data_IF_233303095520
#
_entry.id   IF_233303095520
#
_cell.length_a   1.000
_cell.length_b   1.000
_cell.length_c   1.000
_cell.angle_alpha   90.00
_cell.angle_beta   90.00
_cell.angle_gamma   90.00
#
_symmetry.space_group_name_H-M   'P 1'
#
loop_
_entity.id
_entity.type
_entity.pdbx_description
1 polymer ?
#
# COMPACT_ATOMS: atom_id res chain seq x y z
N UNK A 1 -1.62 -14.84 1.76
CA UNK A 1 -1.70 -14.51 3.51
C UNK A 1 -2.29 -12.78 3.74
N UNK A 2 -2.75 -12.59 4.98
CA UNK A 2 -3.19 -11.39 5.11
C UNK A 2 -2.57 -10.89 6.20
N UNK A 3 -1.24 -9.97 6.65
CA UNK A 3 -0.96 -9.81 7.39
C UNK A 3 -0.87 -8.22 8.14
N UNK A 4 -0.91 -7.82 9.29
CA UNK A 4 -1.24 -6.55 10.04
C UNK A 4 -0.25 -6.48 10.91
N UNK A 5 -0.73 -4.86 11.42
CA UNK A 5 0.17 -4.49 12.17
C UNK A 5 -0.66 -3.58 13.19
N UNK A 6 -1.04 -4.22 14.85
CA UNK A 6 -2.11 -3.68 14.99
C UNK A 6 -1.25 -3.02 16.27
N UNK A 7 -1.76 -2.11 17.69
CA UNK A 7 -1.65 -1.68 18.92
C UNK A 7 -1.92 -2.70 19.84
N UNK A 8 -0.89 -2.96 21.06
CA UNK A 8 -1.08 -3.81 22.19
C UNK A 8 -0.40 -2.62 22.64
N UNK A 9 -0.79 -2.31 23.47
CA UNK A 9 -0.12 -1.65 24.71
C UNK A 9 0.95 -0.42 24.48
N UNK A 10 0.66 0.20 23.41
CA UNK A 10 1.92 1.25 22.80
C UNK A 10 2.44 0.57 22.20
N UNK A 11 2.28 -0.32 21.31
CA UNK A 11 3.54 -1.25 20.71
C UNK A 11 2.86 -1.80 19.95
N UNK A 12 3.91 -1.70 18.52
CA UNK A 12 3.49 -2.42 17.39
C UNK A 12 3.47 -3.74 17.37
N UNK A 13 2.20 -4.50 16.97
CA UNK A 13 2.55 -5.76 16.84
C UNK A 13 1.88 -6.75 15.54
N UNK A 14 3.11 -7.39 14.72
CA UNK A 14 2.42 -7.94 13.72
C UNK A 14 1.27 -9.32 13.88
N UNK A 15 0.32 -9.19 13.67
CA UNK A 15 -0.29 -10.03 13.02
C UNK A 15 -1.00 -10.93 11.90
N UNK A 16 -1.75 -12.23 11.82
CA UNK A 16 -2.40 -12.57 10.47
C UNK A 16 -3.86 -12.51 11.13
N UNK A 17 -4.66 -12.48 9.55
CA UNK A 17 -5.92 -12.35 9.56
C UNK A 17 -6.13 -13.56 9.09
N UNK A 18 -7.13 -14.27 10.00
CA UNK A 18 -7.98 -15.83 9.32
C UNK A 18 -9.29 -15.71 9.62
N UNK A 19 -10.20 -15.64 8.82
CA UNK A 19 -11.88 -15.90 9.14
C UNK A 19 -12.29 -14.35 9.83
N UNK A 20 -11.74 -13.24 9.59
CA UNK A 20 -12.07 -11.96 9.58
C UNK A 20 -11.38 -11.92 11.43
N UNK A 21 -11.03 -13.17 12.03
CA UNK A 21 -9.86 -12.83 13.13
C UNK A 21 -8.46 -12.21 13.42
N UNK A 22 -8.13 -11.73 13.87
CA UNK A 22 -6.65 -11.29 14.30
C UNK A 22 -5.95 -12.40 15.36
N UNK A 23 -5.10 -12.81 14.45
CA UNK A 23 -4.10 -13.79 15.48
C UNK A 23 -2.81 -12.54 15.87
N UNK A 24 -2.36 -12.99 17.22
CA UNK A 24 -0.66 -12.51 17.50
C UNK A 24 0.18 -13.40 16.65
N UNK A 25 1.03 -13.45 15.95
CA UNK A 25 1.93 -13.99 15.12
C UNK A 25 2.69 -14.75 16.22
N UNK A 26 3.67 -13.79 17.06
CA UNK A 26 4.13 -14.36 18.12
C UNK A 26 3.74 -15.30 19.12
N UNK A 27 2.43 -15.62 19.07
CA UNK A 27 1.50 -16.59 19.70
C UNK A 27 1.36 -17.76 19.21
N UNK A 28 1.15 -17.59 17.57
CA UNK A 28 1.21 -18.80 17.18
C UNK A 28 2.35 -20.10 16.54
N UNK A 29 3.48 -18.97 16.92
CA UNK A 29 4.81 -19.75 17.01
C UNK A 29 6.22 -18.80 17.31
N UNK A 30 6.74 -19.49 18.48
CA UNK A 30 7.77 -19.09 19.09
C UNK A 30 8.76 -18.56 18.26
N UNK A 31 9.02 -19.15 16.85
CA UNK A 31 9.99 -18.40 16.34
C UNK A 31 9.52 -17.41 15.58
N UNK A 32 8.26 -16.86 15.01
CA UNK A 32 7.46 -15.57 14.33
C UNK A 32 8.17 -14.54 14.91
N UNK A 33 8.11 -13.39 14.59
CA UNK A 33 8.59 -12.38 15.12
C UNK A 33 7.34 -11.93 15.47
N UNK A 34 7.60 -10.70 16.89
CA UNK A 34 6.17 -9.84 16.94
C UNK A 34 5.92 -8.43 15.91
N UNK A 35 7.31 -7.94 15.33
CA UNK A 35 6.79 -6.94 14.85
C UNK A 35 6.92 -7.07 12.93
N UNK A 36 6.77 -6.33 12.09
CA UNK A 36 6.79 -6.09 10.70
C UNK A 36 7.84 -5.86 10.11
N UNK A 37 8.68 -4.89 11.22
CA UNK A 37 10.22 -4.64 10.49
C UNK A 37 11.12 -6.02 10.64
N UNK A 38 10.71 -6.77 11.45
CA UNK A 38 11.46 -7.78 11.87
C UNK A 38 11.55 -9.05 10.50
N UNK A 39 10.00 -9.08 10.40
CA UNK A 39 9.59 -10.23 9.81
C UNK A 39 10.29 -9.58 8.29
N UNK A 40 9.89 -8.71 8.11
CA UNK A 40 10.52 -8.19 6.28
C UNK A 40 11.97 -7.90 6.19
N UNK A 41 12.93 -7.94 7.71
CA UNK A 41 14.20 -8.13 7.86
C UNK A 41 14.64 -9.69 7.35
N UNK A 42 14.35 -10.87 8.13
CA UNK A 42 14.37 -11.78 7.70
C UNK A 42 13.20 -12.74 6.98
N UNK A 43 13.12 -12.00 5.81
CA UNK A 43 12.16 -12.66 5.21
C UNK A 43 11.70 -14.23 4.97
N UNK A 44 12.97 -14.48 4.28
CA UNK A 44 12.99 -15.81 3.79
C UNK A 44 12.76 -16.91 4.93
N UNK A 45 13.60 -16.63 6.03
CA UNK A 45 13.92 -17.18 7.32
C UNK A 45 11.85 -17.45 7.80
N UNK A 46 11.23 -16.19 7.44
CA UNK A 46 10.11 -16.00 8.25
C UNK A 46 8.86 -17.10 7.68
N UNK A 47 9.12 -16.45 6.52
CA UNK A 47 7.69 -16.87 5.41
C UNK A 47 7.22 -18.55 5.37
N UNK A 48 8.36 -19.07 5.17
CA UNK A 48 7.78 -20.70 5.64
C UNK A 48 6.80 -20.86 6.76
N UNK A 49 7.65 -20.32 7.89
CA UNK A 49 7.06 -20.40 8.72
C UNK A 49 5.86 -20.15 8.77
N UNK A 50 5.54 -18.42 8.69
CA UNK A 50 4.30 -17.67 8.18
C UNK A 50 3.27 -18.72 7.63
N UNK A 51 3.58 -19.11 6.84
CA UNK A 51 2.56 -19.76 5.65
C UNK A 51 1.93 -21.10 5.88
N UNK A 52 2.43 -21.55 7.32
CA UNK A 52 2.10 -22.66 7.81
C UNK A 52 0.20 -22.40 9.01
N UNK A 53 0.54 -21.16 9.45
CA UNK A 53 0.11 -20.60 10.55
C UNK A 53 -1.50 -20.44 9.98
N UNK A 54 -2.20 -20.30 8.97
CA UNK A 54 -3.13 -20.45 8.54
C UNK A 54 -3.83 -21.68 8.81
N UNK A 55 -3.43 -22.63 8.97
CA UNK A 55 -3.92 -24.11 8.54
C UNK A 55 -3.84 -24.57 9.87
N UNK A 56 -2.66 -24.25 10.88
CA UNK A 56 -3.03 -24.85 11.77
C UNK A 56 -3.70 -23.82 13.02
N UNK A 57 -4.05 -22.24 12.71
CA UNK A 57 -5.33 -21.51 13.14
C UNK A 57 -6.55 -22.81 12.81
N UNK A 58 -7.09 -23.11 11.74
CA UNK A 58 -8.32 -23.99 11.38
C UNK A 58 -8.19 -25.04 11.58
N UNK A 59 -6.81 -26.09 12.23
CA UNK A 59 -6.94 -27.00 12.92
C UNK A 59 -7.26 -26.85 14.49
N UNK A 60 -7.14 -25.66 15.50
CA UNK A 60 -7.56 -25.32 16.31
C UNK A 60 -6.80 -24.67 17.17
N UNK A 61 -5.24 -25.03 16.68
CA UNK A 61 -4.18 -24.52 16.91
C UNK A 61 -4.11 -22.58 17.74
N UNK A 62 -4.26 -21.87 18.07
CA UNK A 62 -3.87 -20.95 18.35
C UNK A 62 -5.61 -20.13 19.17
N UNK A 63 -6.30 -20.59 20.61
CA UNK A 63 -7.31 -20.34 20.88
C UNK A 63 -6.85 -18.60 21.31
N UNK A 64 -6.13 -17.88 21.06
CA UNK A 64 -5.70 -16.67 21.29
C UNK A 64 -5.84 -15.26 20.56
N UNK A 65 -7.30 -15.32 20.04
CA UNK A 65 -7.39 -14.48 18.90
C UNK A 65 -7.18 -13.16 19.61
N UNK A 66 -6.87 -12.15 19.16
CA UNK A 66 -7.09 -10.70 19.16
C UNK A 66 -8.18 -10.17 19.45
N UNK A 67 -8.66 -9.96 18.47
CA UNK A 67 -10.37 -9.87 18.49
C UNK A 67 -10.83 -9.94 16.78
N UNK A 68 -11.73 -9.24 16.65
CA UNK A 68 -12.49 -8.94 15.06
C UNK A 68 -11.94 -8.05 14.95
N UNK A 69 -11.43 -8.20 13.55
CA UNK A 69 -10.55 -7.37 12.18
C UNK A 69 -10.96 -5.88 12.42
N UNK A 70 -10.80 -4.73 12.69
CA UNK A 70 -11.34 -3.56 12.99
C UNK A 70 -12.41 -3.13 13.95
N UNK A 71 -12.69 -4.01 14.99
CA UNK A 71 -13.86 -3.62 15.95
C UNK A 71 -13.15 -4.07 16.98
N UNK A 72 -12.38 -4.83 17.83
CA UNK A 72 -11.40 -4.37 19.05
C UNK A 72 -10.30 -3.91 18.93
N UNK A 73 -9.45 -3.82 17.77
CA UNK A 73 -8.08 -3.60 17.75
C UNK A 73 -7.87 -2.45 16.87
N UNK A 74 -6.93 -1.59 17.18
CA UNK A 74 -6.28 -0.68 16.39
C UNK A 74 -5.41 -0.83 15.83
N UNK A 75 -5.67 -1.25 14.58
CA UNK A 75 -4.61 -1.11 12.84
C UNK A 75 -3.78 -0.12 12.86
N UNK A 76 -2.92 0.07 12.74
CA UNK A 76 -2.26 0.75 11.84
C UNK A 76 -1.72 0.52 10.58
N UNK A 77 -0.86 1.32 10.08
CA UNK A 77 -0.59 0.84 8.72
C UNK A 77 0.21 -0.69 8.73
N UNK A 78 0.14 -1.52 7.67
CA UNK A 78 0.83 -2.81 7.87
C UNK A 78 2.89 -2.72 7.70
N UNK A 79 2.94 -1.56 7.23
CA UNK A 79 4.27 -1.62 7.39
C UNK A 79 4.50 0.07 7.91
N UNK A 80 4.68 0.28 9.48
CA UNK A 80 4.77 1.40 9.83
C UNK A 80 5.67 2.12 9.95
N UNK A 81 7.38 1.86 9.54
CA UNK A 81 8.11 1.95 10.15
C UNK A 81 9.53 1.83 8.52
N UNK A 82 8.62 1.92 7.10
CA UNK A 82 9.30 1.83 5.86
C UNK A 82 10.50 2.50 6.23
N UNK A 83 11.94 1.79 5.75
CA UNK A 83 13.17 2.71 5.44
C UNK A 83 12.92 3.54 3.83
N UNK A 84 12.02 3.46 3.00
CA UNK A 84 11.64 4.45 2.25
C UNK A 84 10.65 4.36 1.63
N UNK A 85 9.87 5.16 1.38
CA UNK A 85 8.65 5.25 0.60
C UNK A 85 9.06 6.00 -0.91
N UNK A 86 8.25 5.49 -2.26
CA UNK A 86 9.12 6.24 -3.74
C UNK A 86 7.29 5.87 -3.62
N UNK A 87 6.98 7.00 -4.18
CA UNK A 87 5.92 7.43 -5.42
C UNK A 87 6.17 7.25 -7.06
N UNK A 88 5.11 6.59 -7.71
CA UNK A 88 5.51 6.92 -9.32
C UNK A 88 3.61 6.36 -10.72
N UNK A 89 3.70 7.14 -11.35
CA UNK A 89 2.68 6.85 -11.84
C UNK A 89 3.57 5.86 -12.84
N UNK A 90 2.95 4.05 -12.68
CA UNK A 90 3.39 2.85 -13.97
C UNK A 90 2.41 2.89 -14.84
N UNK A 91 1.20 3.41 -14.73
CA UNK A 91 0.47 3.39 -15.77
C UNK A 91 -0.27 4.32 -16.30
N UNK A 92 0.57 3.95 -17.89
CA UNK A 92 0.65 5.20 -19.29
C UNK A 92 -0.79 5.24 -19.57
N UNK A 93 -1.95 5.17 -19.04
CA UNK A 93 -3.36 5.55 -19.10
C UNK A 93 -3.98 6.23 -18.54
N UNK A 94 -3.36 6.32 -17.04
CA UNK A 94 -3.65 7.38 -15.91
C UNK A 94 -2.55 8.68 -16.68
N UNK A 95 -1.33 8.61 -16.91
CA UNK A 95 -0.79 10.11 -17.25
C UNK A 95 -1.53 10.33 -18.41
N UNK A 96 -1.66 9.41 -19.43
CA UNK A 96 -2.01 10.25 -20.85
C UNK A 96 -3.61 10.78 -20.32
N UNK A 97 -4.43 10.40 -19.24
CA UNK A 97 -5.45 10.68 -19.06
C UNK A 97 -5.78 12.56 -18.20
N UNK A 98 -4.39 12.12 -16.94
CA UNK A 98 -4.18 13.12 -16.80
C UNK A 98 -3.69 14.52 -18.03
N UNK A 99 -2.51 14.24 -18.65
CA UNK A 99 -2.23 15.12 -19.78
C UNK A 99 -3.17 15.74 -20.82
N UNK A 100 -4.35 14.60 -20.65
CA UNK A 100 -5.62 14.91 -21.83
C UNK A 100 -6.42 15.75 -21.07
N UNK A 101 -6.40 16.28 -19.96
CA UNK A 101 -7.48 16.70 -19.24
C UNK A 101 -6.20 18.07 -19.13
N UNK A 102 -5.50 18.50 -18.80
CA UNK A 102 -4.23 19.23 -19.30
C UNK A 102 -4.82 20.00 -20.11
N UNK A 103 -4.97 19.58 -21.32
CA UNK A 103 -4.27 20.00 -23.07
C UNK A 103 -3.57 19.95 -23.54
N UNK A 104 -2.89 18.95 -23.09
CA UNK A 104 -0.75 18.97 -23.14
C UNK A 104 -0.94 17.45 -23.57
N UNK A 105 0.44 17.47 -24.84
CA UNK A 105 0.54 15.93 -25.35
C UNK A 105 1.17 15.02 -24.33
N UNK A 106 1.00 13.56 -24.71
CA UNK A 106 2.14 12.64 -23.78
C UNK A 106 3.69 13.30 -24.09
N UNK A 107 4.95 13.17 -23.03
CA UNK A 107 5.82 13.04 -23.47
C UNK A 107 6.18 11.72 -23.90
N UNK A 108 7.30 11.66 -25.03
CA UNK A 108 8.60 11.05 -25.10
C UNK A 108 8.90 9.29 -24.06
N UNK A 109 9.46 10.92 -22.99
CA UNK A 109 10.08 10.22 -22.57
C UNK A 109 9.33 9.37 -20.95
N UNK A 110 8.12 9.35 -20.94
CA UNK A 110 7.12 8.49 -19.89
C UNK A 110 7.47 7.21 -20.59
N UNK A 111 8.03 6.96 -21.97
CA UNK A 111 8.02 5.37 -22.49
C UNK A 111 9.38 4.70 -22.22
N UNK A 112 10.20 5.66 -22.00
CA UNK A 112 11.87 5.65 -21.72
C UNK A 112 12.20 5.31 -20.32
N UNK A 113 11.60 6.10 -19.40
CA UNK A 113 12.07 5.99 -17.85
C UNK A 113 11.48 5.37 -17.12
N UNK A 114 11.46 4.73 -16.13
CA UNK A 114 10.59 5.06 -15.12
C UNK A 114 10.93 6.33 -14.30
N UNK A 115 9.44 6.78 -13.56
CA UNK A 115 9.54 8.02 -12.99
C UNK A 115 9.29 7.51 -11.57
N UNK A 116 9.37 8.54 -10.73
CA UNK A 116 9.13 8.22 -9.13
C UNK A 116 9.60 9.53 -8.41
N UNK A 117 8.94 9.80 -7.29
CA UNK A 117 9.43 10.69 -6.48
C UNK A 117 10.29 9.68 -4.66
N UNK A 118 10.76 10.40 -3.80
CA UNK A 118 10.70 9.92 -2.81
C UNK A 118 9.73 10.94 -1.75
N UNK A 119 8.63 10.28 -1.40
CA UNK A 119 7.72 10.66 -0.65
C UNK A 119 8.12 10.23 1.03
N UNK A 120 7.69 11.25 1.99
CA UNK A 120 7.87 11.38 3.37
C UNK A 120 7.32 10.08 3.91
N UNK A 121 8.67 8.73 4.29
CA UNK A 121 8.07 7.81 4.96
C UNK A 121 7.56 7.72 6.10
N UNK A 122 8.22 8.54 6.77
CA UNK A 122 7.30 9.03 8.52
C UNK A 122 6.01 9.62 8.88
N UNK A 123 5.24 9.68 6.99
CA UNK A 123 4.10 10.41 7.69
C UNK A 123 3.17 9.08 6.94
N UNK A 124 3.45 7.99 7.24
CA UNK A 124 2.59 6.83 6.89
C UNK A 124 2.40 6.86 7.64
N UNK A 125 0.61 6.26 7.84
CA UNK A 125 -0.61 6.14 8.68
C UNK A 125 -1.03 4.82 7.95
N UNK A 126 -2.03 4.19 8.82
CA UNK A 126 -2.88 3.46 8.62
C UNK A 126 -4.36 4.15 8.80
N UNK A 127 -5.50 3.00 8.63
CA UNK A 127 -6.69 3.47 8.95
C UNK A 127 -7.36 4.59 10.00
N UNK A 128 -7.83 5.28 9.24
CA UNK A 128 -8.09 6.19 10.64
C UNK A 128 -8.16 7.74 10.11
N UNK A 129 -8.43 8.83 11.02
CA UNK A 129 -8.40 10.08 10.83
C UNK A 129 -7.16 11.05 10.30
N UNK A 130 -7.10 11.60 8.96
CA UNK A 130 -5.87 12.78 8.44
C UNK A 130 -6.02 13.83 9.50
N UNK A 131 -4.56 14.17 10.07
CA UNK A 131 -4.48 15.25 10.54
C UNK A 131 -3.30 16.34 9.77
N UNK A 132 -3.56 17.06 9.29
CA UNK A 132 -2.92 18.26 8.46
C UNK A 132 -3.62 19.21 8.86
N UNK A 133 -2.63 20.27 8.12
CA UNK A 133 -2.38 21.54 8.46
C UNK A 133 -3.56 22.58 7.58
N UNK A 134 -4.05 23.12 8.15
CA UNK A 134 -5.41 24.13 7.08
C UNK A 134 -4.53 24.76 5.89
N UNK A 135 -3.50 24.87 5.29
CA UNK A 135 -2.80 25.02 4.02
C UNK A 135 -3.37 23.87 2.71
N UNK A 136 -3.36 22.39 3.84
CA UNK A 136 -3.41 21.03 3.07
C UNK A 136 -5.03 21.80 2.55
N UNK A 137 -5.80 21.93 3.66
CA UNK A 137 -7.59 22.15 3.00
C UNK A 137 -8.15 22.81 2.06
N UNK A 138 -7.21 23.61 1.31
CA UNK A 138 -7.89 24.57 0.22
C UNK A 138 -7.80 23.60 -1.33
N UNK A 139 -7.26 22.45 -1.66
CA UNK A 139 -7.76 21.80 -2.31
C UNK A 139 -7.59 20.29 -1.84
N UNK A 140 -7.78 19.51 -1.16
CA UNK A 140 -7.56 18.46 -0.48
C UNK A 140 -8.21 17.01 -1.38
N UNK A 141 -7.46 16.15 -2.05
CA UNK A 141 -7.87 15.21 -2.36
C UNK A 141 -7.54 14.17 -1.96
N UNK A 142 -7.56 12.45 -3.01
CA UNK A 142 -6.95 11.61 -2.66
C UNK A 142 -7.07 11.22 -3.85
N UNK A 143 -5.85 10.08 -3.70
CA UNK A 143 -5.21 9.07 -4.69
C UNK A 143 -5.33 7.46 -4.57
N UNK A 144 -6.06 6.99 -5.35
CA UNK A 144 -6.63 5.73 -5.13
C UNK A 144 -5.52 4.81 -5.66
N UNK A 145 -4.74 4.13 -5.06
CA UNK A 145 -3.52 3.57 -5.31
C UNK A 145 -2.83 1.86 -4.76
N UNK A 146 -2.02 1.31 -5.60
CA UNK A 146 -1.37 0.11 -5.30
C UNK A 146 -0.39 0.01 -4.60
N UNK A 147 0.14 -0.32 -3.23
CA UNK A 147 1.46 -0.07 -2.91
C UNK A 147 2.01 -1.50 -2.98
N UNK A 148 3.22 -1.65 -3.23
CA UNK A 148 4.55 -2.78 -3.14
C UNK A 148 5.20 -2.98 -1.92
N UNK A 149 5.41 -3.77 -0.89
CA UNK A 149 6.44 -3.93 -0.04
C UNK A 149 7.66 -4.37 -0.40
N UNK A 150 9.09 -3.99 -0.72
CA UNK A 150 10.18 -5.01 -1.02
C UNK A 150 10.45 -5.50 0.14
N UNK A 151 10.53 -6.82 -0.12
CA UNK A 151 10.83 -8.00 1.22
C UNK A 151 12.20 -8.24 1.06
N UNK A 152 13.25 -7.77 0.09
CA UNK A 152 14.59 -7.91 0.12
C UNK A 152 15.52 -7.32 -0.25
N UNK A 153 16.49 -7.33 0.49
CA UNK A 153 17.52 -6.05 -0.19
C UNK A 153 18.57 -6.34 -1.41
N UNK A 154 18.70 -5.43 -2.52
CA UNK A 154 19.14 -5.58 -3.47
C UNK A 154 19.30 -4.64 -4.61
N UNK A 155 20.45 -4.54 -5.37
CA UNK A 155 21.10 -3.50 -5.96
C UNK A 155 21.29 -3.87 -7.51
N UNK A 156 21.36 -3.02 -8.47
CA UNK A 156 20.99 -3.24 -9.81
C UNK A 156 20.27 -4.74 -10.46
N UNK A 157 18.87 -4.97 -9.96
CA UNK A 157 18.22 -6.07 -10.21
C UNK A 157 17.48 -6.10 -11.26
N UNK A 158 17.83 -7.24 -12.35
CA UNK A 158 17.18 -7.32 -13.50
C UNK A 158 16.06 -6.70 -13.65
N UNK A 159 14.68 -6.60 -14.39
CA UNK A 159 13.30 -6.34 -14.66
C UNK A 159 12.97 -8.03 -14.48
N UNK A 160 13.86 -8.61 -14.87
CA UNK A 160 13.10 -10.16 -15.16
C UNK A 160 13.02 -10.80 -13.31
N UNK A 161 14.30 -10.02 -12.95
CA UNK A 161 14.12 -11.11 -11.33
C UNK A 161 13.82 -9.97 -10.55
N UNK A 162 12.62 -8.84 -10.85
CA UNK A 162 12.29 -8.04 -9.98
C UNK A 162 11.23 -8.40 -8.72
N UNK A 163 10.14 -9.61 -9.21
CA UNK A 163 9.03 -10.16 -8.85
C UNK A 163 9.75 -11.10 -7.50
N UNK A 164 10.69 -11.44 -7.40
CA UNK A 164 11.60 -12.22 -6.17
C UNK A 164 11.59 -11.12 -4.61
N UNK A 165 11.72 -10.26 -5.31
CA UNK A 165 11.90 -8.97 -4.12
C UNK A 165 10.14 -8.25 -3.42
N UNK A 166 9.15 -8.58 -4.05
CA UNK A 166 8.43 -8.69 -3.92
C UNK A 166 7.35 -9.11 -2.90
N UNK A 167 7.49 -8.61 -1.40
CA UNK A 167 6.60 -9.41 -0.66
C UNK A 167 5.13 -9.20 -0.73
N UNK A 168 4.41 -8.82 -1.45
CA UNK A 168 2.90 -8.53 -1.56
C UNK A 168 3.11 -7.09 -1.44
N UNK A 169 1.01 -6.45 -1.66
CA UNK A 169 0.43 -5.38 -2.07
C UNK A 169 -0.60 -4.86 -1.17
N UNK A 170 -0.63 -3.55 -1.01
CA UNK A 170 -1.45 -3.04 0.03
C UNK A 170 -2.53 -2.16 -0.71
N UNK A 171 -3.51 -1.76 -0.40
CA UNK A 171 -4.18 -0.41 -0.55
C UNK A 171 -3.59 0.95 -0.51
N UNK A 172 -3.44 1.99 -1.10
CA UNK A 172 -2.70 3.25 -1.01
C UNK A 172 -4.09 4.32 -1.02
N UNK A 173 -3.63 5.15 -0.14
CA UNK A 173 -4.50 6.56 -0.59
C UNK A 173 -3.45 7.45 -0.43
N UNK A 174 -2.70 7.91 -1.29
CA UNK A 174 -1.92 9.03 -1.51
C UNK A 174 -2.70 10.54 -1.49
N UNK A 175 -2.95 11.15 -0.20
CA UNK A 175 -3.39 12.46 0.37
C UNK A 175 -2.26 13.41 -0.78
N UNK A 176 -3.21 14.46 -1.24
CA UNK A 176 -2.88 15.51 -1.85
C UNK A 176 -3.85 16.66 -1.58
N UNK A 177 -2.92 17.70 -1.47
CA UNK A 177 -2.85 18.96 -1.40
C UNK A 177 -2.31 20.00 -2.53
N UNK A 178 -4.17 19.54 -2.96
CA UNK A 178 -3.25 19.88 -4.90
C UNK A 178 -3.08 21.64 -4.61
N UNK A 179 -3.61 22.77 -4.16
CA UNK A 179 -2.97 24.23 -4.13
C UNK A 179 -1.51 23.83 -3.98
N UNK A 180 -0.85 23.58 -2.77
CA UNK A 180 0.38 23.23 -2.59
C UNK A 180 1.67 22.28 -3.55
N UNK A 181 0.75 21.24 -4.01
CA UNK A 181 1.40 20.85 -5.26
C UNK A 181 1.63 21.27 -6.47
N UNK A 182 0.74 22.10 -6.60
CA UNK A 182 0.66 22.80 -7.74
C UNK A 182 1.94 23.81 -8.22
N UNK A 183 1.76 24.86 -6.74
CA UNK A 183 2.63 25.86 -6.88
C UNK A 183 4.33 24.97 -6.07
N UNK A 184 4.41 24.11 -5.90
CA UNK A 184 5.62 23.40 -5.69
C UNK A 184 6.53 22.89 -7.02
N UNK A 185 5.28 22.26 -7.68
CA UNK A 185 6.21 21.99 -9.11
C UNK A 185 6.83 22.95 -9.88
N UNK A 186 6.10 24.27 -9.46
CA UNK A 186 6.71 25.28 -11.00
C UNK A 186 7.98 25.13 -10.24
N UNK A 187 8.71 24.93 -9.42
CA UNK A 187 10.10 24.97 -8.84
C UNK A 187 10.48 23.63 -9.46
N UNK A 188 10.39 22.54 -9.72
CA UNK A 188 10.95 21.40 -10.43
C UNK A 188 11.24 20.25 -9.40
N UNK A 189 11.32 20.49 -8.27
CA UNK A 189 11.65 19.63 -7.59
C UNK A 189 10.42 18.47 -6.93
N UNK A 190 9.78 18.18 -7.79
CA UNK A 190 8.80 17.46 -7.47
C UNK A 190 7.26 17.79 -6.72
N UNK A 191 6.51 16.73 -5.81
CA UNK A 191 5.42 17.86 -5.35
C UNK A 191 5.01 17.63 -3.84
N UNK A 192 6.56 17.68 -3.44
CA UNK A 192 7.13 17.73 -2.07
C UNK A 192 5.58 18.07 -0.67
N UNK A 193 5.76 19.16 -0.73
CA UNK A 193 5.07 19.08 0.79
C UNK A 193 3.12 19.33 0.63
N UNK A 194 3.09 19.03 -1.31
CA UNK A 194 1.51 18.71 -1.06
C UNK A 194 1.18 16.92 -1.12
N UNK A 195 2.34 16.48 -0.56
CA UNK A 195 2.18 14.97 -1.16
C UNK A 195 2.85 14.36 0.43
N UNK A 196 4.20 15.10 0.95
CA UNK A 196 4.56 14.40 1.95
C UNK A 196 3.71 14.63 3.98
N UNK A 197 2.79 15.27 3.39
CA UNK A 197 2.05 15.19 5.11
C UNK A 197 1.44 13.96 5.50
N UNK A 198 0.90 13.04 4.42
CA UNK A 198 -0.06 12.17 4.91
C UNK A 198 -0.36 11.05 3.65
N UNK A 199 0.30 9.71 3.69
CA UNK A 199 -0.06 8.63 2.98
C UNK A 199 -0.45 7.43 3.77
N UNK A 200 -1.90 7.26 3.35
CA UNK A 200 -2.53 5.67 4.16
C UNK A 200 -2.31 4.91 3.42
N UNK A 201 -2.18 3.82 4.22
CA UNK A 201 -1.88 2.22 3.62
C UNK A 201 -2.21 1.43 4.74
N UNK A 202 -3.37 0.54 3.85
CA UNK A 202 -3.92 -0.56 4.92
C UNK A 202 -5.04 -1.17 4.12
N UNK A 203 -5.48 -1.72 5.20
CA UNK A 203 -5.32 -2.05 6.36
C UNK A 203 -4.36 -3.38 7.23
N UNK A 204 -3.94 -4.36 5.77
CA UNK A 204 -3.15 -5.49 5.59
C UNK A 204 -2.43 -5.51 4.40
N UNK A 205 -1.11 -6.06 4.59
CA UNK A 205 -0.16 -6.39 3.66
C UNK A 205 -0.97 -8.12 2.77
N UNK A 206 -1.02 -7.85 1.76
CA UNK A 206 -1.18 -9.34 0.98
C UNK A 206 -0.62 -10.08 0.34
N UNK A 207 0.20 -11.00 0.91
CA UNK A 207 1.19 -11.21 0.32
C UNK A 207 0.88 -12.24 -1.41
N UNK A 208 1.78 -12.16 -2.33
CA UNK A 208 1.30 -13.02 -3.12
C UNK A 208 1.10 -13.97 -3.29
N UNK A 209 1.01 -14.99 -2.81
CA UNK A 209 0.60 -16.13 -2.70
C UNK A 209 -1.33 -16.13 -2.79
N UNK A 210 -1.85 -15.25 -2.17
CA UNK A 210 -3.44 -14.90 -1.95
C UNK A 210 -3.85 -13.91 -3.48
N UNK A 211 -2.19 -13.87 -4.37
CA UNK A 211 -3.02 -13.34 -5.33
C UNK A 211 -2.92 -14.02 -6.76
N UNK A 212 -2.62 -15.18 -6.62
CA UNK A 212 -2.25 -16.28 -7.09
C UNK A 212 -3.83 -16.35 -8.93
N UNK A 213 -4.75 -16.52 -7.97
CA UNK A 213 -5.77 -16.89 -8.75
C UNK A 213 -6.47 -15.55 -9.74
N UNK A 214 -5.58 -14.47 -9.63
CA UNK A 214 -5.58 -12.85 -9.77
C UNK A 214 -4.70 -12.91 -11.00
N UNK A 215 -3.27 -13.37 -11.04
CA UNK A 215 -2.60 -13.40 -12.31
C UNK A 215 -3.13 -13.31 -14.00
N UNK A 216 -2.62 -12.94 -14.53
CA UNK A 216 -3.23 -12.88 -15.74
C UNK A 216 -1.29 -12.62 -16.53
N UNK A 217 -1.33 -13.58 -17.99
CA UNK A 217 -0.01 -13.05 -18.89
C UNK A 217 0.49 -11.76 -18.75
N UNK A 218 1.57 -11.14 -19.01
CA UNK A 218 2.18 -10.45 -18.95
C UNK A 218 1.94 -9.47 -20.68
N UNK A 219 1.71 -8.10 -21.07
CA UNK A 219 1.66 -7.87 -21.91
C UNK A 219 2.86 -8.15 -22.80
N UNK A 220 2.93 -8.30 -23.99
CA UNK A 220 4.27 -8.31 -24.98
C UNK A 220 5.62 -7.53 -24.66
N UNK A 221 6.54 -7.76 -25.12
CA UNK A 221 8.12 -6.68 -24.25
C UNK A 221 7.78 -6.67 -22.51
N UNK A 222 6.92 -7.04 -21.93
CA UNK A 222 6.90 -6.93 -20.55
C UNK A 222 6.99 -8.02 -20.16
N UNK A 223 8.20 -7.50 -18.40
CA UNK A 223 8.65 -9.20 -17.49
C UNK A 223 7.23 -8.49 -16.28
N UNK A 224 7.63 -9.48 -15.83
CA UNK A 224 7.33 -9.93 -14.05
C UNK A 224 5.86 -10.05 -14.28
N UNK A 225 5.80 -10.30 -13.02
CA UNK A 225 4.00 -10.97 -12.74
C UNK A 225 2.80 -9.46 -13.11
N UNK A 226 2.06 -9.85 -13.55
CA UNK A 226 0.33 -8.78 -13.72
C UNK A 226 -0.57 -9.37 -13.20
N UNK A 227 -1.25 -8.44 -12.64
CA UNK A 227 -2.42 -9.05 -11.49
C UNK A 227 -3.45 -8.01 -12.58
N UNK A 228 -5.23 -8.91 -12.72
CA UNK A 228 -6.00 -8.50 -12.62
C UNK A 228 -7.03 -7.83 -11.60
N UNK A 229 -6.89 -6.84 -10.84
CA UNK A 229 -7.17 -6.58 -9.38
C UNK A 229 -8.19 -5.06 -9.88
N UNK A 230 -9.36 -5.36 -9.45
CA UNK A 230 -10.18 -4.27 -9.58
C UNK A 230 -9.81 -3.31 -7.92
N UNK A 231 -10.03 -1.76 -8.15
CA UNK A 231 -9.82 -1.00 -7.44
C UNK A 231 -11.33 0.04 -7.24
N UNK A 232 -11.58 0.09 -6.27
CA UNK A 232 -12.90 1.07 -5.78
C UNK A 232 -12.17 2.06 -4.82
N UNK A 233 -13.32 3.26 -4.68
CA UNK A 233 -12.92 3.60 -3.61
C UNK A 233 -14.77 4.21 -3.59
N UNK A 234 -14.69 4.93 -2.68
CA UNK A 234 -16.04 5.52 -2.01
C UNK A 234 -15.67 7.00 -1.63
N UNK A 235 -16.74 7.98 -1.82
CA UNK A 235 -16.25 9.36 -1.04
C UNK A 235 -17.78 9.55 0.00
N UNK A 236 -17.90 9.68 1.24
CA UNK A 236 -19.10 9.32 1.94
C UNK A 236 -19.92 8.45 1.72
N UNK A 237 -19.33 7.12 1.40
CA UNK A 237 -20.25 6.09 0.87
C UNK A 237 -20.56 6.09 -0.06
N UNK A 238 -20.29 6.73 -1.16
CA UNK A 238 -20.92 7.34 -2.57
C UNK A 238 -19.80 6.79 -3.95
N UNK A 239 -19.97 6.04 -4.90
CA UNK A 239 -19.05 6.10 -5.45
C UNK A 239 -18.65 7.63 -6.48
N UNK A 240 -17.51 8.27 -6.79
CA UNK A 240 -17.21 9.24 -7.44
C UNK A 240 -17.85 9.70 -8.75
N UNK A 241 -18.31 8.92 -9.42
CA UNK A 241 -19.16 8.92 -10.26
C UNK A 241 -20.84 9.27 -10.23
N UNK A 242 -21.32 8.98 -8.90
CA UNK A 242 -22.24 9.12 -8.26
C UNK A 242 -22.96 10.90 -7.66
N UNK A 243 -21.47 11.28 -7.16
CA UNK A 243 -21.58 12.24 -6.44
C UNK A 243 -21.59 13.43 -7.64
N UNK A 244 -20.79 13.63 -8.88
CA UNK A 244 -20.49 13.89 -9.91
C UNK A 244 -22.15 14.41 -10.56
N UNK A 245 -22.55 13.89 -10.77
CA UNK A 245 -24.10 13.25 -10.99
C UNK A 245 -24.87 13.80 -10.08
N UNK A 246 -25.08 14.58 -8.31
CA UNK A 246 -25.70 15.33 -8.19
C UNK A 246 -25.17 17.06 -8.11
N UNK A 247 -24.11 17.02 -8.10
CA UNK A 247 -23.54 18.39 -9.03
C UNK A 247 -23.95 19.07 -9.75
N UNK A 248 -23.87 18.36 -10.72
CA UNK A 248 -24.56 18.55 -12.48
C UNK A 248 -26.42 18.72 -12.38
N UNK A 249 -26.90 18.77 -11.05
CA UNK A 249 -28.69 18.58 -10.72
C UNK A 249 -28.85 19.80 -10.11
#
# INVERSE_FOLDING_TARGET
>A
MKLVTFLKDGHDQLGIVVDDKIYAMEALHSDLPNTMSMFLNYWDEFMPLAKAVPQKIKDGLGRQEIGDFCADVEIIAPVPHPTSCRDGYAFRQHVASARRNRKVDMIPEFDQYPIFYFTNHNSIQGPGDIVCMPDHFQKLDFELEAAIVICKPGRNIKAADADEYIGGLMIMNDMSARTLQMEEMLLNLGPAKGKDFSTAIGPWLVTLDELQSFEIPAKENHTGTAWNLGMKCRVNGKHPSELQREEER
#
